data_IF_567989236270
#
_entry.id   IF_567989236270
#
_cell.length_a   1.000
_cell.length_b   1.000
_cell.length_c   1.000
_cell.angle_alpha   90.00
_cell.angle_beta   90.00
_cell.angle_gamma   90.00
#
_symmetry.space_group_name_H-M   'P 1'
#
loop_
_entity.id
_entity.type
_entity.pdbx_description
1 polymer ?
#
# COMPACT_ATOMS: atom_id res chain seq x y z
N UNK A 1 -3.73 6.97 -27.50
CA UNK A 1 -3.72 6.17 -27.00
C UNK A 1 -3.82 6.18 -25.07
N UNK A 2 -2.70 6.61 -24.98
CA UNK A 2 -2.43 6.38 -23.49
C UNK A 2 -3.59 7.24 -22.74
N UNK A 3 -3.91 8.10 -23.53
CA UNK A 3 -5.49 9.27 -22.65
C UNK A 3 -6.24 8.40 -22.49
N UNK A 4 -6.69 7.71 -23.16
CA UNK A 4 -8.20 6.24 -23.55
C UNK A 4 -7.51 5.51 -22.38
N UNK A 5 -6.55 5.09 -22.49
CA UNK A 5 -6.45 3.82 -20.84
C UNK A 5 -6.12 4.92 -19.29
N UNK A 6 -5.60 5.78 -19.54
CA UNK A 6 -5.64 6.28 -18.55
C UNK A 6 -7.21 6.93 -18.13
N UNK A 7 -8.36 7.15 -19.09
CA UNK A 7 -9.37 7.38 -18.58
C UNK A 7 -10.41 6.40 -18.09
N UNK A 8 -10.09 4.78 -18.92
CA UNK A 8 -10.84 3.87 -18.46
C UNK A 8 -10.15 3.40 -17.24
N UNK A 9 -9.21 3.82 -16.97
CA UNK A 9 -8.85 3.40 -15.42
C UNK A 9 -9.51 3.64 -14.38
N UNK A 10 -9.44 5.41 -14.69
CA UNK A 10 -10.23 6.11 -13.70
C UNK A 10 -12.10 6.12 -13.79
N UNK A 11 -12.41 5.16 -14.93
CA UNK A 11 -14.09 5.17 -15.00
C UNK A 11 -14.01 3.69 -14.60
N UNK A 12 -13.22 2.60 -14.52
CA UNK A 12 -13.45 1.79 -13.34
C UNK A 12 -13.38 2.07 -12.15
N UNK A 13 -11.90 2.67 -11.80
CA UNK A 13 -12.09 2.96 -10.18
C UNK A 13 -13.28 3.77 -9.59
N UNK A 14 -13.96 4.62 -10.92
CA UNK A 14 -14.53 5.16 -10.45
C UNK A 14 -16.26 4.37 -9.51
N UNK A 15 -16.32 3.22 -11.23
CA UNK A 15 -17.66 2.72 -10.64
C UNK A 15 -17.39 1.91 -9.34
N UNK A 16 -16.47 1.36 -9.52
CA UNK A 16 -15.62 0.77 -8.26
C UNK A 16 -16.34 1.38 -6.84
N UNK A 17 -15.56 2.62 -6.88
CA UNK A 17 -15.79 3.40 -5.36
C UNK A 17 -17.37 3.38 -5.30
N UNK A 18 -17.92 3.59 -6.39
CA UNK A 18 -19.76 3.69 -5.70
C UNK A 18 -19.87 2.79 -5.49
N UNK A 19 -19.81 1.86 -5.69
CA UNK A 19 -20.18 0.59 -5.11
C UNK A 19 -20.48 0.08 -3.72
N UNK A 20 -21.21 -0.82 -3.23
CA UNK A 20 -21.74 -0.89 -1.51
C UNK A 20 -20.59 -1.43 -1.34
N UNK A 21 -19.64 -2.52 -2.00
CA UNK A 21 -18.57 -3.55 -1.25
C UNK A 21 -17.49 -3.19 -0.47
N UNK A 22 -17.51 -3.93 0.63
CA UNK A 22 -16.42 -3.76 1.92
C UNK A 22 -15.41 -3.28 1.14
N UNK A 23 -14.47 -2.29 1.56
CA UNK A 23 -13.36 -2.03 1.41
C UNK A 23 -12.23 -2.94 1.27
N UNK A 24 -11.97 -4.00 1.52
CA UNK A 24 -11.79 -5.55 1.63
C UNK A 24 -11.69 -5.81 0.27
N UNK A 25 -13.18 -6.03 -0.37
CA UNK A 25 -13.68 -6.46 -1.61
C UNK A 25 -13.21 -4.77 -2.72
N UNK A 26 -13.45 -3.62 -2.39
CA UNK A 26 -13.10 -2.55 -2.94
C UNK A 26 -11.52 -2.63 -3.71
N UNK A 27 -10.57 -2.58 -2.55
CA UNK A 27 -9.52 -2.78 -3.10
C UNK A 27 -8.81 -4.11 -4.15
N UNK A 28 -9.56 -5.30 -3.68
CA UNK A 28 -9.06 -6.34 -4.75
C UNK A 28 -10.15 -6.11 -5.90
N UNK A 29 -11.21 -5.52 -5.86
CA UNK A 29 -11.45 -5.10 -7.57
C UNK A 29 -10.83 -4.20 -7.91
N UNK A 30 -9.97 -3.53 -7.47
CA UNK A 30 -9.39 -2.25 -8.01
C UNK A 30 -8.14 -3.16 -8.54
N UNK A 31 -7.95 -3.58 -8.08
CA UNK A 31 -6.41 -4.36 -8.32
C UNK A 31 -6.52 -5.52 -9.63
N UNK A 32 -7.96 -6.03 -9.49
CA UNK A 32 -8.39 -7.00 -10.66
C UNK A 32 -9.28 -6.41 -12.17
N UNK A 33 -9.77 -5.05 -11.90
CA UNK A 33 -10.17 -4.41 -12.88
C UNK A 33 -9.69 -3.18 -13.47
N UNK A 34 -8.97 -2.59 -12.68
CA UNK A 34 -8.61 -1.37 -13.00
C UNK A 34 -7.36 -1.89 -13.25
N UNK A 35 -6.14 -1.72 -12.36
CA UNK A 35 -4.65 -1.98 -12.64
C UNK A 35 -4.62 -2.84 -14.03
N UNK A 36 -5.43 -3.74 -14.20
CA UNK A 36 -5.32 -4.58 -15.39
C UNK A 36 -5.02 -3.84 -16.57
N UNK A 37 -5.99 -2.82 -16.62
CA UNK A 37 -6.20 -1.97 -18.16
C UNK A 37 -4.58 -0.87 -18.05
N UNK A 38 -4.18 -1.07 -17.05
CA UNK A 38 -2.61 -0.29 -17.35
C UNK A 38 -1.52 -1.32 -17.41
N UNK A 39 -1.49 -2.30 -16.70
CA UNK A 39 -0.97 -3.50 -16.60
C UNK A 39 -0.21 -4.02 -18.09
N UNK A 40 -1.46 -4.33 -18.82
CA UNK A 40 -1.59 -4.90 -20.25
C UNK A 40 -0.64 -3.64 -20.65
N UNK A 41 -0.56 -2.69 -20.68
CA UNK A 41 0.05 -1.37 -21.39
C UNK A 41 1.72 -1.06 -21.17
N UNK A 42 1.89 -1.70 -20.20
CA UNK A 42 3.43 -1.52 -20.09
C UNK A 42 4.14 -1.79 -20.84
N UNK A 43 4.18 -3.10 -21.60
CA UNK A 43 5.38 -3.37 -22.56
C UNK A 43 5.05 -3.08 -23.27
N UNK A 44 3.71 -2.28 -24.29
CA UNK A 44 3.34 -2.04 -25.30
C UNK A 44 3.84 -0.50 -25.75
N UNK A 45 3.19 0.53 -24.54
CA UNK A 45 3.19 1.73 -24.94
C UNK A 45 4.41 2.33 -23.85
N UNK A 46 5.17 3.47 -24.62
CA UNK A 46 6.62 4.02 -23.34
C UNK A 46 5.87 4.88 -22.03
N UNK A 47 5.23 4.44 -21.01
CA UNK A 47 5.36 4.95 -19.89
C UNK A 47 6.50 5.64 -19.44
N UNK A 48 6.61 7.16 -18.49
CA UNK A 48 7.73 7.71 -17.70
C UNK A 48 7.06 7.24 -16.25
N UNK A 49 7.69 7.49 -15.77
CA UNK A 49 7.74 6.71 -13.89
C UNK A 49 7.10 8.20 -13.40
N UNK A 50 7.15 9.45 -14.02
CA UNK A 50 6.22 10.66 -13.97
C UNK A 50 5.20 10.44 -13.81
N UNK A 51 4.44 9.94 -15.15
CA UNK A 51 2.89 9.52 -15.60
C UNK A 51 2.15 8.48 -14.61
N UNK A 52 3.56 7.52 -14.13
CA UNK A 52 2.20 6.61 -13.25
C UNK A 52 2.67 7.09 -12.24
N UNK A 53 3.50 7.93 -11.52
CA UNK A 53 3.57 8.46 -10.38
C UNK A 53 2.27 9.52 -10.01
N UNK A 54 1.43 10.06 -10.93
CA UNK A 54 0.56 11.10 -11.50
C UNK A 54 -0.95 10.04 -11.33
N UNK A 55 -0.95 9.05 -12.40
CA UNK A 55 -1.80 7.74 -12.20
C UNK A 55 -2.19 7.62 -10.51
N UNK A 56 -1.07 7.39 -10.25
CA UNK A 56 -1.33 6.50 -8.82
C UNK A 56 -1.90 7.98 -7.69
N UNK A 57 -0.68 8.91 -7.41
CA UNK A 57 -1.34 9.95 -6.69
C UNK A 57 -3.19 10.52 -6.93
N UNK A 58 -3.20 10.52 -8.39
CA UNK A 58 -4.98 10.73 -8.71
C UNK A 58 -5.98 9.31 -8.06
N UNK A 59 -5.19 8.48 -8.07
CA UNK A 59 -6.28 6.59 -7.18
C UNK A 59 -6.72 7.35 -5.69
N UNK A 60 -5.51 7.42 -5.18
CA UNK A 60 -5.24 8.30 -4.02
C UNK A 60 -6.43 8.87 -3.80
N UNK A 61 -6.34 10.42 -4.32
CA UNK A 61 -7.48 11.26 -4.41
C UNK A 61 -8.74 10.79 -4.30
N UNK A 62 -8.98 10.01 -5.47
CA UNK A 62 -10.76 9.73 -5.68
C UNK A 62 -10.73 8.25 -4.72
N UNK A 63 -9.86 7.97 -3.97
CA UNK A 63 -10.35 6.70 -2.94
C UNK A 63 -10.71 7.62 -1.84
N UNK A 64 -9.77 8.88 -1.46
CA UNK A 64 -10.10 9.88 -0.50
C UNK A 64 -11.67 10.82 -0.54
N UNK A 65 -11.76 10.90 -1.82
CA UNK A 65 -13.02 11.82 -2.12
C UNK A 65 -13.95 10.64 -1.81
N UNK A 66 -14.21 9.54 -2.54
CA UNK A 66 -15.18 8.92 -1.92
C UNK A 66 -15.39 7.83 -0.54
N UNK A 67 -14.42 8.73 0.60
CA UNK A 67 -14.65 7.90 1.99
C UNK A 67 -14.14 6.56 2.08
N UNK A 68 -13.42 5.55 0.80
CA UNK A 68 -12.57 4.55 1.28
C UNK A 68 -11.11 4.84 1.82
N UNK A 69 -10.72 5.88 2.00
CA UNK A 69 -9.48 6.20 2.90
C UNK A 69 -9.61 7.40 3.46
N UNK A 70 -8.68 8.15 4.49
CA UNK A 70 -9.03 8.74 5.57
C UNK A 70 -7.91 9.66 4.59
N UNK A 71 -7.89 11.35 4.59
CA UNK A 71 -6.61 11.69 4.01
C UNK A 71 -5.49 12.05 4.94
N UNK A 72 -5.64 11.51 5.82
CA UNK A 72 -4.52 11.41 7.24
C UNK A 72 -3.90 9.93 6.96
N UNK A 73 -4.38 8.92 5.96
CA UNK A 73 -3.98 7.71 6.19
C UNK A 73 -2.80 7.06 6.03
N UNK A 74 -1.96 6.47 6.42
CA UNK A 74 -0.56 6.26 6.03
C UNK A 74 -0.43 5.36 4.57
N UNK A 75 0.48 6.17 3.75
CA UNK A 75 0.62 5.41 2.40
C UNK A 75 1.06 4.69 2.30
N UNK A 76 1.99 4.63 2.87
CA UNK A 76 2.86 3.41 2.73
C UNK A 76 2.27 2.08 3.22
N UNK A 77 1.53 1.94 4.22
CA UNK A 77 0.22 0.81 4.93
C UNK A 77 -0.63 0.63 3.86
N UNK A 78 -0.94 1.82 2.71
CA UNK A 78 -1.73 1.21 1.53
C UNK A 78 -1.39 0.14 0.69
N UNK A 79 -0.04 -0.08 0.23
CA UNK A 79 0.59 -1.11 -0.62
C UNK A 79 0.95 -2.21 0.18
N UNK A 80 1.21 -2.34 1.02
CA UNK A 80 1.37 -3.61 2.12
C UNK A 80 0.45 -4.68 1.75
N UNK A 81 0.42 -5.45 1.79
CA UNK A 81 -0.33 -6.82 1.76
C UNK A 81 -1.28 -7.28 2.97
N UNK A 82 -2.15 -7.49 2.93
CA UNK A 82 -3.23 -8.03 4.11
C UNK A 82 -2.92 -8.80 5.11
N UNK A 83 -1.78 -9.83 4.56
CA UNK A 83 -1.07 -10.69 5.59
C UNK A 83 -0.36 -10.02 6.42
N UNK A 84 0.71 -8.73 6.23
CA UNK A 84 1.49 -8.41 6.76
C UNK A 84 0.95 -7.03 7.46
N UNK A 85 -0.29 -6.91 7.62
CA UNK A 85 -1.45 -5.69 8.24
C UNK A 85 -1.46 -4.57 7.56
N UNK A 86 -1.04 -4.67 6.02
CA UNK A 86 -1.52 -3.35 5.07
C UNK A 86 -2.85 -3.52 5.01
N UNK A 87 -3.26 -2.82 3.97
CA UNK A 87 -4.50 -2.29 2.97
C UNK A 87 -4.21 -3.41 1.94
N UNK A 88 -3.09 -3.71 1.02
CA UNK A 88 -3.45 -4.73 0.00
C UNK A 88 -3.50 -4.12 -1.91
N UNK A 89 -3.31 -2.48 -1.24
CA UNK A 89 -3.47 -2.00 -2.89
C UNK A 89 -2.05 -2.02 -3.68
N UNK A 90 -2.06 -2.58 -4.99
CA UNK A 90 -1.07 -2.92 -5.87
C UNK A 90 -0.25 -1.46 -5.89
N UNK A 91 1.32 -1.15 -6.12
CA UNK A 91 1.93 0.00 -6.42
C UNK A 91 1.81 -0.04 -7.33
N UNK A 92 1.46 0.99 -8.40
CA UNK A 92 1.24 1.28 -10.14
C UNK A 92 2.83 1.07 -10.22
N UNK A 93 3.92 2.05 -9.62
CA UNK A 93 5.07 2.14 -9.33
C UNK A 93 5.77 0.80 -9.69
N UNK A 94 6.04 -0.02 -8.60
CA UNK A 94 6.15 -1.10 -8.14
C UNK A 94 5.77 -2.28 -9.57
N UNK A 95 4.74 -2.27 -9.56
CA UNK A 95 4.03 -3.19 -10.55
C UNK A 95 4.53 -2.94 -12.24
N UNK A 96 4.90 -1.75 -12.58
CA UNK A 96 5.48 -1.06 -13.54
C UNK A 96 7.07 -1.75 -13.72
N UNK A 97 7.76 -1.70 -13.08
CA UNK A 97 9.14 -1.91 -12.62
C UNK A 97 8.97 -3.44 -12.77
N UNK A 98 8.58 -4.38 -12.11
CA UNK A 98 8.32 -5.87 -12.12
C UNK A 98 7.47 -6.55 -12.96
N UNK A 99 6.92 -5.34 -13.80
CA UNK A 99 6.73 -6.23 -15.50
C UNK A 99 7.33 -5.65 -16.62
N UNK A 100 8.31 -4.56 -16.39
CA UNK A 100 9.51 -4.47 -17.31
C UNK A 100 10.78 -5.20 -17.33
N UNK A 101 10.89 -5.48 -15.75
CA UNK A 101 11.95 -6.35 -15.29
C UNK A 101 11.71 -7.89 -16.22
N UNK A 102 9.95 -8.61 -15.83
CA UNK A 102 9.71 -9.46 -16.07
C UNK A 102 9.88 -9.90 -17.92
N UNK A 103 9.43 -8.62 -18.67
CA UNK A 103 9.46 -8.64 -20.18
C UNK A 103 10.90 -8.77 -20.71
N UNK A 104 11.93 -8.17 -19.93
CA UNK A 104 13.47 -8.20 -20.71
C UNK A 104 13.65 -9.19 -20.00
N UNK A 105 13.40 -10.35 -18.71
CA UNK A 105 14.03 -11.32 -18.68
C UNK A 105 13.95 -12.54 -19.52
N UNK A 106 12.38 -12.28 -19.93
CA UNK A 106 11.75 -13.28 -20.87
C UNK A 106 12.41 -13.37 -22.33
N UNK A 107 12.93 -12.18 -22.73
CA UNK A 107 13.33 -11.64 -23.87
C UNK A 107 14.68 -12.01 -24.07
N UNK A 108 15.63 -12.31 -22.81
CA UNK A 108 16.96 -12.60 -22.29
C UNK A 108 16.95 -13.83 -22.54
N UNK A 109 16.16 -14.81 -22.04
CA UNK A 109 16.24 -16.12 -21.86
C UNK A 109 15.54 -16.55 -23.14
N UNK A 110 14.78 -16.33 -23.88
CA UNK A 110 14.35 -16.94 -25.15
C UNK A 110 14.92 -15.99 -26.04
N UNK A 111 16.30 -15.57 -25.98
CA UNK A 111 17.47 -15.03 -26.98
C UNK A 111 17.47 -15.93 -28.42
N UNK A 112 17.00 -17.07 -28.01
CA UNK A 112 17.68 -18.27 -29.46
C UNK A 112 16.12 -18.04 -30.13
N UNK A 113 14.79 -17.91 -29.87
CA UNK A 113 13.97 -17.84 -31.63
C UNK A 113 14.17 -16.31 -31.59
N UNK A 114 14.29 -16.81 -33.15
CA UNK A 114 14.47 -15.96 -34.25
C UNK A 114 13.80 -14.72 -34.12
N UNK A 115 12.72 -14.80 -33.60
CA UNK A 115 11.96 -13.11 -33.58
C UNK A 115 12.09 -12.69 -32.52
N UNK A 116 11.96 -13.58 -31.12
CA UNK A 116 12.31 -12.49 -29.99
C UNK A 116 13.67 -11.95 -29.83
N UNK A 117 14.83 -12.65 -30.33
CA UNK A 117 16.44 -12.31 -30.85
C UNK A 117 16.31 -10.80 -31.48
N UNK A 118 15.21 -11.02 -32.79
CA UNK A 118 15.15 -9.53 -33.63
C UNK A 118 14.40 -8.41 -32.61
N UNK A 119 13.92 -8.62 -32.01
CA UNK A 119 13.04 -7.88 -30.95
C UNK A 119 14.22 -7.03 -29.96
N UNK A 120 14.79 -8.16 -29.11
CA UNK A 120 15.40 -7.84 -28.36
C UNK A 120 16.72 -6.98 -28.86
N UNK A 121 17.38 -7.16 -30.02
CA UNK A 121 18.23 -6.45 -30.47
C UNK A 121 18.03 -5.27 -30.44
N UNK A 122 16.31 -4.61 -31.66
CA UNK A 122 15.84 -3.51 -31.76
C UNK A 122 15.54 -2.59 -30.31
N UNK A 123 15.93 -3.44 -29.16
CA UNK A 123 15.22 -3.06 -27.87
C UNK A 123 16.74 -2.18 -26.86
N UNK A 124 17.57 -2.98 -27.26
CA UNK A 124 19.09 -2.88 -26.69
C UNK A 124 19.63 -1.58 -27.46
N UNK A 125 19.51 -1.58 -29.15
CA UNK A 125 19.87 -0.46 -30.14
C UNK A 125 19.28 0.84 -29.74
N UNK A 126 17.91 0.68 -29.16
CA UNK A 126 16.98 1.70 -28.98
C UNK A 126 17.25 2.76 -27.52
N UNK A 127 18.09 1.82 -26.18
CA UNK A 127 18.76 2.23 -25.35
C UNK A 127 20.16 3.12 -25.58
N UNK A 128 20.69 2.46 -26.21
CA UNK A 128 22.23 2.53 -26.63
C UNK A 128 22.28 4.29 -27.68
N UNK A 129 21.17 4.38 -28.39
CA UNK A 129 20.53 5.69 -28.80
C UNK A 129 20.66 7.11 -27.94
N UNK A 130 20.50 6.88 -27.20
CA UNK A 130 19.30 7.58 -26.27
C UNK A 130 20.68 7.65 -25.05
N UNK A 131 22.35 6.92 -25.18
CA UNK A 131 22.92 7.34 -23.94
C UNK A 131 24.34 8.37 -23.89
N UNK A 132 23.94 9.38 -24.46
CA UNK A 132 24.22 10.98 -24.95
C UNK A 132 23.60 11.63 -23.44
N UNK A 133 22.56 11.42 -22.97
CA UNK A 133 21.84 11.65 -22.28
C UNK A 133 21.88 10.16 -20.48
N UNK A 134 23.29 9.46 -20.80
CA UNK A 134 23.23 8.44 -19.64
C UNK A 134 23.49 8.63 -18.65
N UNK A 135 22.21 9.52 -17.96
CA UNK A 135 22.52 9.63 -16.18
C UNK A 135 21.46 9.43 -15.50
N UNK A 136 20.58 8.68 -16.28
CA UNK A 136 19.29 7.86 -15.65
C UNK A 136 19.31 6.11 -15.29
N UNK A 137 20.03 5.35 -16.02
CA UNK A 137 19.63 3.90 -16.17
C UNK A 137 20.40 3.34 -15.13
N UNK A 138 21.64 3.61 -14.69
CA UNK A 138 22.20 3.14 -13.27
C UNK A 138 20.87 3.11 -12.16
N UNK A 139 20.24 3.32 -12.14
CA UNK A 139 19.69 3.23 -10.72
C UNK A 139 18.88 1.96 -10.71
N UNK A 140 18.42 1.26 -11.71
CA UNK A 140 17.77 0.21 -11.86
C UNK A 140 18.27 -1.47 -11.87
N UNK A 141 19.54 -0.89 -11.59
CA UNK A 141 20.60 -2.67 -12.16
C UNK A 141 20.26 -2.75 -10.43
N UNK A 142 19.98 -2.32 -9.06
CA UNK A 142 20.38 -2.81 -7.78
C UNK A 142 19.15 -2.59 -7.24
N UNK A 143 17.62 -2.64 -7.38
CA UNK A 143 16.87 -2.50 -6.69
C UNK A 143 15.80 -3.72 -7.37
N UNK A 144 15.81 -4.67 -6.93
CA UNK A 144 14.78 -6.13 -7.30
C UNK A 144 13.46 -5.46 -6.80
N UNK A 145 12.91 -5.37 -7.19
CA UNK A 145 11.01 -4.28 -6.77
C UNK A 145 10.53 -5.50 -5.26
N UNK A 146 11.14 -6.73 -5.56
CA UNK A 146 10.68 -7.49 -4.16
C UNK A 146 11.63 -7.29 -3.43
N UNK A 147 12.56 -7.13 -3.23
CA UNK A 147 13.42 -6.61 -2.34
C UNK A 147 13.15 -4.97 -2.01
N UNK A 148 12.59 -4.19 -2.42
CA UNK A 148 12.63 -2.98 -2.04
C UNK A 148 11.00 -3.08 -1.61
N UNK A 149 10.13 -3.83 -1.81
CA UNK A 149 8.91 -4.23 -1.20
C UNK A 149 9.05 -4.48 0.19
N UNK A 150 9.84 -5.92 0.37
CA UNK A 150 10.08 -6.25 1.54
C UNK A 150 11.17 -5.67 2.60
N UNK A 151 11.83 -4.93 2.19
CA UNK A 151 12.75 -3.89 3.17
C UNK A 151 11.57 -2.88 3.31
N UNK A 152 10.52 -1.96 2.37
CA UNK A 152 9.53 -1.30 2.79
C UNK A 152 8.68 -2.22 3.80
N UNK A 153 7.81 -3.08 3.78
CA UNK A 153 7.59 -4.01 4.99
C UNK A 153 7.85 -4.47 6.11
N UNK A 154 9.28 -4.52 6.11
CA UNK A 154 10.42 -4.56 7.29
C UNK A 154 10.57 -3.26 8.01
N UNK A 155 10.77 -2.37 7.21
CA UNK A 155 10.47 -0.43 8.12
C UNK A 155 9.44 -0.25 8.31
N UNK A 156 8.02 -0.87 7.95
CA UNK A 156 6.86 -0.41 8.02
C UNK A 156 6.40 -1.06 9.62
N UNK A 157 7.15 -2.50 9.38
CA UNK A 157 6.43 -3.24 10.69
C UNK A 157 7.48 -3.10 12.01
N UNK A 158 8.52 -2.56 11.53
CA UNK A 158 9.38 -1.42 12.75
C UNK A 158 9.00 -0.02 13.48
N UNK A 159 8.64 0.63 12.40
CA UNK A 159 7.60 2.03 12.36
C UNK A 159 6.54 1.42 13.78
N UNK A 160 5.62 0.35 13.24
CA UNK A 160 4.57 0.19 13.79
C UNK A 160 5.36 -0.62 15.94
N UNK A 161 6.16 -1.85 15.52
CA UNK A 161 6.40 -1.98 16.99
C UNK A 161 7.20 -0.66 17.26
N UNK A 162 7.72 0.45 16.97
CA UNK A 162 8.23 1.61 17.88
C UNK A 162 7.02 2.49 18.44
N UNK A 163 5.90 2.25 17.30
CA UNK A 163 4.79 2.96 18.15
C UNK A 163 3.89 2.82 18.88
N UNK A 164 3.81 1.23 18.97
CA UNK A 164 3.45 0.70 20.36
C UNK A 164 4.60 0.42 21.43
N UNK A 165 5.54 -0.05 21.15
CA UNK A 165 6.13 0.61 22.49
C UNK A 165 6.20 1.54 22.95
N UNK A 166 6.29 2.75 21.82
CA UNK A 166 5.98 4.59 22.86
C UNK A 166 4.43 4.95 23.23
N UNK A 167 3.26 3.96 22.78
CA UNK A 167 2.25 4.10 23.45
C UNK A 167 2.04 3.22 25.00
N UNK A 168 2.93 2.03 25.05
CA UNK A 168 2.52 1.71 26.32
C UNK A 168 3.63 2.62 27.36
N UNK A 169 4.57 3.36 27.15
CA UNK A 169 5.81 3.84 27.36
C UNK A 169 4.93 5.03 28.12
N UNK A 170 3.95 5.76 27.32
CA UNK A 170 3.26 7.09 27.51
C UNK A 170 2.07 6.45 28.56
N UNK A 171 1.64 5.15 28.20
CA UNK A 171 0.32 4.71 29.32
C UNK A 171 0.90 3.87 30.72
N UNK A 172 1.97 3.77 30.43
CA UNK A 172 2.85 3.28 31.90
C UNK A 172 3.51 4.69 32.16
N UNK A 173 3.76 5.73 31.64
CA UNK A 173 4.15 7.47 32.22
C UNK A 173 2.23 7.72 32.78
N UNK A 174 1.59 7.78 31.88
CA UNK A 174 0.50 8.31 33.14
C UNK A 174 -0.24 7.38 34.08
N UNK A 175 -0.05 6.20 34.16
CA UNK A 175 -0.11 5.36 35.46
C UNK A 175 1.16 5.74 36.52
N UNK A 176 2.32 6.08 36.07
CA UNK A 176 3.76 6.31 37.26
C UNK A 176 2.97 7.83 37.54
N UNK A 177 2.17 8.86 37.09
CA UNK A 177 2.11 9.64 36.81
C UNK A 177 0.79 9.89 38.05
N UNK A 178 0.19 9.00 38.31
CA UNK A 178 -1.37 8.60 38.63
C UNK A 178 -1.03 8.16 40.34
N UNK A 179 0.08 6.96 39.92
CA UNK A 179 0.52 6.82 41.39
C UNK A 179 1.55 7.90 41.73
N UNK A 180 2.05 9.50 41.42
CA UNK A 180 2.61 9.91 42.14
C UNK A 180 2.16 11.25 42.94
N UNK A 181 0.86 11.44 42.08
CA UNK A 181 -0.25 12.73 42.54
C UNK A 181 -1.32 12.10 42.87
N UNK A 182 -1.16 11.16 44.01
CA UNK A 182 -2.21 10.48 45.12
C UNK A 182 -3.24 9.60 44.45
N UNK A 183 -2.83 8.99 43.87
CA UNK A 183 -4.02 7.78 43.16
C UNK A 183 -4.10 6.48 44.34
N UNK A 184 -2.99 6.78 45.26
CA UNK A 184 -3.90 5.38 45.87
C UNK A 184 -5.06 5.18 46.61
N UNK A 185 -5.76 6.01 46.58
CA UNK A 185 -6.95 6.22 47.35
C UNK A 185 -8.37 6.13 45.96
N UNK A 186 -7.77 6.11 44.76
CA UNK A 186 -8.97 5.55 43.76
C UNK A 186 -8.65 4.36 43.55
N UNK A 187 -7.26 3.83 43.56
CA UNK A 187 -6.57 2.01 43.56
C UNK A 187 -7.44 1.62 44.45
N UNK A 188 -7.09 2.35 46.16
CA UNK A 188 -7.95 1.58 47.06
C UNK A 188 -9.78 1.50 46.79
N UNK A 189 -10.67 2.58 46.62
CA UNK A 189 -11.68 2.72 46.16
C UNK A 189 -12.42 1.35 45.08
N UNK A 190 -11.61 1.13 43.87
CA UNK A 190 -11.65 0.08 42.75
C UNK A 190 -11.20 -1.25 43.75
N UNK A 191 -10.40 -1.39 44.18
CA UNK A 191 -10.11 -2.91 45.07
C UNK A 191 -11.15 -2.76 46.16
N UNK A 192 -11.59 -1.93 46.74
CA UNK A 192 -13.10 -1.91 47.79
C UNK A 192 -14.09 -2.60 46.86
N UNK A 193 -14.36 -1.95 45.67
CA UNK A 193 -15.85 -2.13 45.31
C UNK A 193 -15.72 -3.70 44.65
N UNK A 194 -14.32 -3.87 43.80
CA UNK A 194 -14.49 -5.66 43.44
C UNK A 194 -14.37 -6.89 44.90
N UNK A 195 -14.19 -5.79 45.66
CA UNK A 195 -14.67 -7.22 46.82
C UNK A 195 -15.99 -7.10 47.67
N UNK A 196 -16.49 -6.13 46.85
CA UNK A 196 -17.80 -6.13 47.56
C UNK A 196 -19.33 -6.81 47.03
N UNK A 197 -19.07 -7.16 45.80
CA UNK A 197 -20.08 -7.78 45.09
C UNK A 197 -20.55 -9.36 45.24
N UNK A 198 -20.32 -9.48 46.42
CA UNK A 198 -21.48 -10.26 47.03
C UNK A 198 -22.96 -10.05 47.82
N UNK A 199 -23.70 -10.11 46.85
CA UNK A 199 -25.35 -9.92 47.54
C UNK A 199 -25.82 -8.33 46.88
N UNK A 200 -27.31 -8.55 45.69
CA UNK A 200 -28.24 -7.97 45.47
C UNK A 200 -28.26 -6.88 45.11
N UNK A 201 -28.99 -6.56 44.18
CA UNK A 201 -29.71 -5.47 43.98
C UNK A 201 -30.50 -6.34 42.89
N UNK A 202 -31.91 -6.33 42.81
CA UNK A 202 -32.50 -7.39 41.83
C UNK A 202 -33.10 -5.76 41.04
N UNK A 203 -32.63 -5.29 39.76
CA UNK A 203 -33.43 -4.13 39.05
C UNK A 203 -34.74 -4.93 38.82
N UNK A 204 -35.95 -3.90 39.56
CA UNK A 204 -37.58 -4.18 38.73
C UNK A 204 -37.68 -3.27 37.37
N UNK A 205 -37.90 -4.16 37.04
CA UNK A 205 -38.47 -4.02 34.86
C UNK A 205 -39.87 -3.10 35.31
N UNK A 206 -39.78 -2.06 35.27
CA UNK A 206 -41.12 -1.42 34.93
C UNK A 206 -41.75 -0.91 33.50
N UNK A 207 -42.15 -1.32 33.28
CA UNK A 207 -42.93 -1.08 31.64
C UNK A 207 -43.01 0.62 31.47
#
# INVERSE_FOLDING_TARGET
MKRKLTQEYYRRTRNILRTELNAKNKITAINTLAVSVIHYSYGIIKWTQQEIRKLDRQTRKLTTMHGALHPKADVDRLYIPRRDGGRGMSNLENTYAITQEGINNYLKLKQNDKHLGVVYRQLKNRIHSRDTDASHIDIITESNPSHLEAKRVKAVKEKYKERKQMSKHKDGKINCCMDRYGGKWIKRLLTKMNRGNGSQYRLKIRN
#
